data_IF_783812518901
#
_entry.id   IF_783812518901
#
_cell.length_a   1.000
_cell.length_b   1.000
_cell.length_c   1.000
_cell.angle_alpha   90.00
_cell.angle_beta   90.00
_cell.angle_gamma   90.00
#
_symmetry.space_group_name_H-M   'P 1'
#
loop_
_entity.id
_entity.type
_entity.pdbx_description
1 polymer ?
#
# COMPACT_ATOMS: atom_id res chain seq x y z
N UNK A 1 27.44 -11.44 -10.86
CA UNK A 1 26.31 -11.01 -10.29
C UNK A 1 26.00 -12.08 -10.25
N UNK A 2 25.43 -11.93 -8.63
CA UNK A 2 24.46 -13.22 -8.46
C UNK A 2 23.29 -13.12 -8.39
N UNK A 3 22.76 -12.26 -9.37
CA UNK A 3 21.49 -12.22 -9.60
C UNK A 3 20.78 -13.46 -9.83
N UNK A 4 20.98 -14.20 -10.47
CA UNK A 4 20.09 -15.99 -10.83
C UNK A 4 20.41 -16.31 -9.69
N UNK A 5 20.85 -16.33 -8.61
CA UNK A 5 20.80 -16.57 -7.38
C UNK A 5 19.64 -16.84 -6.69
N UNK A 6 19.11 -15.87 -6.79
CA UNK A 6 17.87 -15.61 -6.33
C UNK A 6 16.18 -16.35 -6.80
N UNK A 7 15.86 -17.06 -6.33
CA UNK A 7 15.39 -17.77 -6.85
C UNK A 7 13.85 -17.20 -7.13
N UNK A 8 13.36 -15.58 -5.97
CA UNK A 8 12.05 -15.21 -5.95
C UNK A 8 11.98 -14.00 -6.59
N UNK A 9 11.18 -13.12 -5.97
CA UNK A 9 11.52 -11.85 -6.87
C UNK A 9 12.09 -11.08 -6.05
N UNK A 10 12.71 -9.88 -7.06
CA UNK A 10 13.72 -8.91 -6.33
C UNK A 10 12.93 -7.75 -5.66
N UNK A 11 13.03 -7.19 -4.72
CA UNK A 11 13.08 -6.04 -3.96
C UNK A 11 12.48 -5.00 -4.96
N UNK A 12 11.36 -4.07 -4.73
CA UNK A 12 11.21 -3.06 -5.58
C UNK A 12 12.55 -2.01 -5.45
N UNK A 13 12.89 -1.24 -6.52
CA UNK A 13 13.77 -0.71 -6.37
C UNK A 13 13.18 0.74 -6.76
N UNK A 14 13.94 2.20 -5.76
CA UNK A 14 13.36 3.36 -5.94
C UNK A 14 14.07 3.96 -7.31
N UNK A 15 13.09 4.50 -7.96
CA UNK A 15 13.16 5.24 -9.01
C UNK A 15 13.02 4.54 -10.81
N UNK A 16 12.70 3.07 -10.30
CA UNK A 16 12.05 2.04 -11.31
C UNK A 16 10.84 1.95 -11.44
N UNK A 17 10.09 1.49 -12.52
CA UNK A 17 9.05 1.20 -12.57
C UNK A 17 8.58 0.31 -11.65
N UNK A 18 7.27 0.67 -10.54
CA UNK A 18 6.61 -0.07 -9.37
C UNK A 18 5.95 -0.91 -10.35
N UNK A 19 6.49 -2.26 -10.03
CA UNK A 19 5.79 -3.81 -10.40
C UNK A 19 4.17 -3.64 -10.27
N UNK A 20 3.75 -4.02 -11.21
CA UNK A 20 1.96 -4.06 -11.69
C UNK A 20 1.53 -5.68 -10.94
N UNK A 21 0.39 -5.47 -10.54
CA UNK A 21 -0.03 -6.42 -9.98
C UNK A 21 -1.67 -6.75 -9.88
N UNK A 22 -2.22 -7.70 -9.92
CA UNK A 22 -4.02 -7.55 -9.55
C UNK A 22 -3.94 -8.50 -8.37
N UNK A 23 -4.90 -7.67 -7.45
CA UNK A 23 -5.46 -8.36 -6.09
C UNK A 23 -6.91 -8.71 -6.14
N UNK A 24 -7.49 -9.87 -5.79
CA UNK A 24 -8.77 -10.18 -5.28
C UNK A 24 -9.15 -10.58 -4.53
N UNK A 25 -9.91 -10.03 -3.96
CA UNK A 25 -11.06 -11.15 -2.96
C UNK A 25 -12.48 -10.93 -3.30
N UNK A 26 -13.08 -11.34 -1.89
CA UNK A 26 -14.34 -11.73 -1.92
C UNK A 26 -15.32 -10.23 -2.31
N UNK A 27 -14.87 -9.13 -1.73
CA UNK A 27 -15.70 -8.34 -2.29
C UNK A 27 -15.41 -7.12 -3.24
N UNK A 28 -13.65 -7.41 -3.94
CA UNK A 28 -13.54 -6.02 -4.75
C UNK A 28 -12.04 -7.29 -5.41
N UNK A 29 -11.65 -6.25 -6.65
CA UNK A 29 -10.05 -6.43 -7.33
C UNK A 29 -9.87 -5.39 -8.20
N UNK A 30 -8.59 -5.45 -7.61
CA UNK A 30 -7.95 -3.63 -7.81
C UNK A 30 -6.07 -4.52 -8.73
N UNK A 31 -6.77 -3.56 -9.81
CA UNK A 31 -5.38 -3.57 -10.62
C UNK A 31 -4.39 -2.27 -10.09
N UNK A 32 -3.37 -2.59 -9.62
CA UNK A 32 -2.46 -1.20 -10.08
C UNK A 32 -2.58 -0.45 -11.18
N UNK A 33 -2.29 -0.80 -12.14
CA UNK A 33 -2.25 -0.01 -13.42
C UNK A 33 -3.38 0.71 -13.45
N UNK A 34 -4.65 0.11 -12.93
CA UNK A 34 -5.96 0.97 -13.33
C UNK A 34 -5.74 2.59 -12.26
N UNK A 35 -4.86 2.18 -11.61
CA UNK A 35 -4.50 3.76 -10.41
C UNK A 35 -3.54 4.73 -11.36
N UNK A 36 -2.89 4.40 -12.33
CA UNK A 36 -2.10 5.30 -13.39
C UNK A 36 -2.64 6.54 -13.23
N UNK A 37 -1.93 7.66 -13.48
CA UNK A 37 -2.31 8.83 -13.27
C UNK A 37 -2.38 9.71 -12.27
N UNK A 38 -2.30 8.78 -10.90
CA UNK A 38 -2.61 9.03 -9.75
C UNK A 38 -1.40 8.81 -8.78
N UNK A 39 -0.84 10.10 -8.13
CA UNK A 39 -0.07 9.09 -7.05
C UNK A 39 -0.81 8.23 -6.00
N UNK A 40 0.32 7.08 -5.70
CA UNK A 40 -0.35 5.78 -5.17
C UNK A 40 0.14 6.11 -3.76
N UNK A 41 -0.50 5.71 -3.29
CA UNK A 41 0.15 5.21 -1.56
C UNK A 41 0.10 3.72 -1.35
N UNK A 42 0.75 2.92 -1.80
CA UNK A 42 0.55 2.03 -1.44
C UNK A 42 0.95 0.95 0.03
N UNK A 43 0.22 0.78 1.30
CA UNK A 43 0.33 0.29 1.96
C UNK A 43 -0.18 -1.28 2.02
N UNK A 44 1.08 -1.66 2.90
CA UNK A 44 0.97 -3.25 2.66
C UNK A 44 0.93 -3.51 4.76
N UNK A 45 -0.36 -4.10 5.23
CA UNK A 45 -0.77 -4.16 6.33
C UNK A 45 -1.88 -5.22 6.52
N UNK A 46 -1.67 -5.55 7.86
CA UNK A 46 -2.67 -6.21 8.44
C UNK A 46 -3.57 -6.50 9.75
N UNK A 47 -4.68 -7.26 10.17
CA UNK A 47 -5.37 -6.31 11.21
C UNK A 47 -4.34 -7.16 12.57
N UNK A 48 -3.95 -8.18 12.63
CA UNK A 48 -3.12 -8.64 13.78
C UNK A 48 -1.91 -8.08 13.90
N UNK A 49 -1.53 -6.86 13.32
CA UNK A 49 -0.19 -5.94 12.77
C UNK A 49 -0.42 -4.39 14.05
N UNK A 50 -0.32 -4.61 15.17
CA UNK A 50 -1.01 -3.27 15.80
C UNK A 50 -0.46 -1.59 15.32
N UNK A 51 1.25 -1.42 14.82
CA UNK A 51 1.81 -0.36 14.25
C UNK A 51 0.92 -0.25 12.73
N UNK A 52 0.34 -1.32 12.53
CA UNK A 52 -0.23 -1.17 11.19
C UNK A 52 -2.11 -0.26 11.39
N UNK A 53 -2.43 -0.73 12.61
CA UNK A 53 -3.93 -0.26 13.17
C UNK A 53 -3.58 1.28 13.56
N UNK A 54 -2.37 1.67 14.25
CA UNK A 54 -1.81 2.73 14.37
C UNK A 54 -2.01 3.45 13.83
N UNK A 55 -1.38 3.45 12.45
CA UNK A 55 -1.47 4.24 10.97
C UNK A 55 -2.50 4.73 10.53
N UNK A 56 -3.17 3.87 10.63
CA UNK A 56 -4.77 3.44 9.64
C UNK A 56 -5.46 5.53 9.74
N UNK A 57 -5.73 5.69 11.02
CA UNK A 57 -6.08 6.90 10.97
C UNK A 57 -5.60 8.34 10.36
N UNK A 58 -4.44 8.09 10.86
CA UNK A 58 -3.63 8.98 10.00
C UNK A 58 -3.74 9.28 8.05
N UNK A 59 -3.42 7.83 8.00
CA UNK A 59 -3.67 7.53 6.13
C UNK A 59 -5.05 7.91 5.77
N UNK A 60 -6.24 7.29 6.63
CA UNK A 60 -7.61 7.68 6.14
C UNK A 60 -7.37 9.34 6.00
N UNK A 61 -6.92 9.96 7.18
CA UNK A 61 -6.86 11.71 6.98
C UNK A 61 -6.83 12.16 5.91
N UNK A 62 -5.35 11.84 5.27
CA UNK A 62 -4.95 12.18 5.01
C UNK A 62 -5.14 11.53 3.22
N UNK A 63 -5.95 10.87 2.64
CA UNK A 63 -6.72 10.54 1.64
C UNK A 63 -7.85 11.51 1.46
N UNK A 64 -8.78 11.96 2.28
CA UNK A 64 -9.53 12.83 2.62
C UNK A 64 -8.99 13.80 2.09
N UNK A 65 -8.21 14.45 2.79
CA UNK A 65 -6.85 15.55 2.20
C UNK A 65 -6.68 15.72 0.89
N UNK A 66 -6.28 14.49 1.02
CA UNK A 66 -5.60 14.68 -0.72
C UNK A 66 -5.85 14.03 -1.89
N UNK A 67 -7.57 13.57 -1.66
CA UNK A 67 -7.82 12.61 -2.80
C UNK A 67 -8.46 13.82 -4.22
N UNK A 68 -8.78 15.10 -3.57
CA UNK A 68 -9.04 15.81 -4.99
C UNK A 68 -7.88 16.37 -5.46
N UNK A 69 -6.19 15.95 -4.62
CA UNK A 69 -5.44 16.34 -5.52
C UNK A 69 -4.70 14.54 -6.48
N UNK A 70 -5.34 14.11 -6.46
CA UNK A 70 -4.69 13.04 -6.99
C UNK A 70 -4.20 12.00 -6.54
N UNK A 71 -4.81 11.93 -4.97
CA UNK A 71 -3.56 11.00 -4.40
C UNK A 71 -4.48 9.60 -3.99
N UNK A 72 -4.22 8.34 -4.27
CA UNK A 72 -5.15 7.42 -3.86
C UNK A 72 -4.14 6.40 -2.91
N UNK A 73 -4.72 6.16 -1.92
CA UNK A 73 -3.85 5.41 -0.84
C UNK A 73 -4.83 3.55 -1.53
N UNK A 74 -4.02 2.92 -1.71
CA UNK A 74 -4.07 1.72 -1.83
C UNK A 74 -3.72 0.66 -0.68
N UNK A 75 -4.67 0.27 -0.08
CA UNK A 75 -4.50 -0.75 1.38
C UNK A 75 -4.07 -2.02 1.18
N UNK A 76 -3.02 -2.56 0.78
CA UNK A 76 -3.52 -4.24 0.46
C UNK A 76 -3.46 -5.00 1.96
N UNK A 77 -4.35 -5.89 2.47
CA UNK A 77 -4.01 -6.60 3.45
C UNK A 77 -3.34 -8.00 3.09
N UNK A 78 -2.31 -8.19 3.92
CA UNK A 78 -1.76 -9.78 3.88
C UNK A 78 -2.26 -11.16 5.39
N UNK A 79 -3.73 -10.30 5.44
CA UNK A 79 -4.61 -11.40 6.48
C UNK A 79 -4.34 -12.77 5.76
N UNK A 80 -4.54 -13.79 6.29
CA UNK A 80 -5.02 -15.27 5.85
C UNK A 80 -6.47 -15.52 6.56
N UNK A 81 -7.27 -14.92 7.14
CA UNK A 81 -8.36 -14.90 7.99
C UNK A 81 -9.23 -14.07 7.23
N UNK A 82 -9.84 -14.44 6.21
CA UNK A 82 -11.17 -13.33 5.60
C UNK A 82 -11.68 -12.71 6.63
N UNK A 83 -12.44 -13.31 7.57
CA UNK A 83 -13.58 -12.91 8.60
C UNK A 83 -12.88 -12.08 9.34
N UNK A 84 -11.63 -12.18 10.22
CA UNK A 84 -10.73 -11.00 10.64
C UNK A 84 -10.78 -9.91 9.65
N UNK A 85 -10.53 -9.86 8.70
CA UNK A 85 -9.73 -9.03 7.94
C UNK A 85 -11.14 -8.29 7.46
N UNK A 86 -12.74 -8.65 7.38
CA UNK A 86 -13.89 -8.10 7.35
C UNK A 86 -14.31 -7.69 8.33
N UNK A 87 -14.63 -8.34 9.56
CA UNK A 87 -15.08 -7.73 10.82
C UNK A 87 -14.06 -6.21 11.07
N UNK A 88 -12.46 -6.21 10.90
CA UNK A 88 -12.06 -5.28 10.72
C UNK A 88 -12.56 -4.40 10.26
N UNK A 89 -12.53 -4.51 9.21
CA UNK A 89 -12.77 -2.99 8.59
C UNK A 89 -14.49 -2.72 8.41
N UNK A 90 -15.39 -3.60 8.94
CA UNK A 90 -16.66 -2.70 9.95
C UNK A 90 -16.02 -2.58 10.85
N UNK A 91 -15.37 -2.84 12.16
CA UNK A 91 -15.72 -2.02 13.48
C UNK A 91 -14.69 -0.99 13.26
N UNK A 92 -13.63 -1.09 12.58
CA UNK A 92 -13.08 0.59 12.30
C UNK A 92 -13.25 1.20 11.13
N UNK A 93 -14.72 1.33 10.48
CA UNK A 93 -15.43 1.93 9.33
C UNK A 93 -14.12 2.34 8.93
N UNK A 94 -13.11 1.96 7.69
CA UNK A 94 -12.10 1.52 6.98
C UNK A 94 -12.52 2.04 6.11
N UNK A 95 -12.36 3.69 5.60
CA UNK A 95 -12.61 4.63 4.61
C UNK A 95 -11.57 4.18 3.52
N UNK A 96 -10.83 3.93 3.01
CA UNK A 96 -9.88 3.18 2.37
C UNK A 96 -10.15 2.20 0.47
N UNK A 97 -9.47 2.52 -0.31
CA UNK A 97 -9.44 1.30 -0.98
C UNK A 97 -8.43 0.07 -0.51
N UNK A 98 -9.15 -0.73 0.01
CA UNK A 98 -8.29 -2.06 0.56
C UNK A 98 -9.29 -3.12 0.09
N UNK A 99 -7.99 -4.35 -0.30
CA UNK A 99 -8.06 -5.35 -0.79
C UNK A 99 -7.00 -6.34 0.19
N UNK A 100 -7.75 -7.75 -0.11
CA UNK A 100 -7.08 -8.99 0.58
C UNK A 100 -6.20 -9.77 -0.12
N UNK A 101 -4.77 -9.74 -0.10
CA UNK A 101 -4.13 -10.77 -0.48
C UNK A 101 -3.93 -11.88 0.35
N UNK A 102 -4.73 -12.46 0.05
CA UNK A 102 -4.58 -14.28 1.16
C UNK A 102 -2.94 -15.11 0.23
N UNK A 103 -2.58 -15.26 -0.73
CA UNK A 103 -1.81 -15.73 -0.90
C UNK A 103 -0.33 -14.82 -0.29
N UNK A 104 -0.12 -13.80 -0.30
CA UNK A 104 0.88 -12.81 -0.56
C UNK A 104 1.59 -12.52 -1.32
N UNK A 105 0.59 -12.43 -2.63
CA UNK A 105 2.31 -12.17 -4.36
C UNK A 105 2.18 -10.69 -4.27
N UNK A 106 1.49 -10.16 -4.04
CA UNK A 106 1.76 -8.24 -4.04
C UNK A 106 2.83 -7.90 -3.15
N UNK A 107 3.36 -8.32 -2.05
CA UNK A 107 4.12 -7.60 -0.96
C UNK A 107 5.52 -8.64 -1.40
N UNK A 108 5.19 -10.05 -1.66
CA UNK A 108 6.21 -10.60 -2.11
C UNK A 108 7.11 -10.30 -3.08
N UNK A 109 6.24 -9.60 -4.16
CA UNK A 109 6.58 -9.03 -5.41
C UNK A 109 7.20 -7.86 -4.91
N UNK A 110 6.90 -6.67 -4.13
CA UNK A 110 7.85 -6.02 -3.54
C UNK A 110 8.74 -6.13 -3.00
N UNK A 111 8.95 -7.34 -2.52
CA UNK A 111 10.12 -7.58 -1.08
C UNK A 111 9.44 -7.26 0.06
N UNK A 112 8.11 -7.28 0.70
CA UNK A 112 7.95 -6.55 1.86
C UNK A 112 7.28 -8.39 2.92
N UNK A 113 7.92 -7.99 3.61
CA UNK A 113 7.07 -8.94 4.66
C UNK A 113 7.40 -8.57 6.29
N UNK A 114 7.96 -7.42 6.19
CA UNK A 114 7.48 -6.85 7.67
C UNK A 114 6.11 -5.44 7.86
N UNK A 115 5.35 -5.27 8.62
CA UNK A 115 4.33 -4.55 8.32
C UNK A 115 4.22 -3.39 9.33
N UNK A 116 3.65 -1.91 8.81
CA UNK A 116 3.63 -2.26 7.87
C UNK A 116 5.06 -1.48 7.01
N UNK A 117 4.77 -1.63 5.75
CA UNK A 117 5.27 -0.65 4.60
C UNK A 117 4.62 -0.31 3.22
N UNK A 118 4.87 0.74 3.11
CA UNK A 118 3.99 2.14 1.72
C UNK A 118 5.91 2.31 1.11
N UNK A 119 4.66 2.00 -0.10
CA UNK A 119 5.75 2.76 -1.13
C UNK A 119 4.65 3.58 -1.82
N UNK A 120 5.49 4.74 -2.62
CA UNK A 120 4.61 5.95 -3.25
C UNK A 120 5.67 6.11 -4.82
N UNK A 121 4.28 5.99 -5.38
CA UNK A 121 4.34 5.31 -6.95
C UNK A 121 3.59 6.71 -7.68
N UNK A 122 4.65 7.61 -8.49
CA UNK A 122 4.38 8.56 -8.88
C UNK A 122 3.06 8.23 -10.12
N UNK A 123 2.75 9.57 -10.79
CA UNK A 123 2.13 9.25 -11.59
C UNK A 123 2.16 8.70 -12.79
N UNK A 124 3.49 8.29 -13.29
CA UNK A 124 3.76 7.58 -14.29
C UNK A 124 4.29 5.77 -14.11
N UNK A 125 3.76 5.66 -12.53
CA UNK A 125 4.02 4.53 -12.26
C UNK A 125 5.79 4.35 -11.64
N UNK A 126 6.37 5.21 -11.21
CA UNK A 126 7.38 5.24 -10.68
C UNK A 126 7.77 5.09 -9.65
N UNK A 127 8.24 4.39 -8.89
CA UNK A 127 8.72 4.02 -7.50
C UNK A 127 9.53 5.21 -7.17
N UNK A 128 9.23 6.22 -5.75
CA UNK A 128 9.59 7.11 -5.42
C UNK A 128 10.37 6.97 -3.96
N UNK A 129 9.48 6.14 -3.64
CA UNK A 129 9.88 6.19 -1.77
C UNK A 129 9.74 5.21 -1.23
N UNK A 130 10.15 4.68 -0.15
CA UNK A 130 9.50 3.26 0.71
C UNK A 130 9.68 4.48 2.24
N UNK A 131 8.72 3.43 2.87
CA UNK A 131 8.70 3.84 4.02
C UNK A 131 8.39 2.78 4.86
N UNK A 132 9.04 2.19 6.22
CA UNK A 132 9.42 0.88 6.79
C UNK A 132 8.87 1.81 8.02
N UNK A 133 7.76 0.33 8.88
CA UNK A 133 7.09 0.83 9.87
C UNK A 133 6.10 2.14 9.93
N UNK A 134 5.70 2.10 11.21
CA UNK A 134 4.23 3.51 10.45
C UNK A 134 5.01 4.73 10.76
N UNK A 135 4.28 5.53 9.94
CA UNK A 135 4.36 6.80 10.22
C UNK A 135 3.28 7.82 10.57
N UNK A 136 3.63 9.44 10.47
CA UNK A 136 2.10 9.95 10.71
C UNK A 136 1.52 10.70 9.30
N UNK A 137 1.05 10.50 8.70
CA UNK A 137 0.45 10.80 7.07
C UNK A 137 0.10 12.04 7.39
N UNK A 138 -0.16 12.71 8.78
CA UNK A 138 -0.85 13.92 8.65
C UNK A 138 0.46 15.31 8.93
N UNK A 139 1.32 14.93 8.64
CA UNK A 139 2.50 16.05 8.49
C UNK A 139 2.53 16.75 7.68
N UNK A 140 2.74 18.07 6.97
CA UNK A 140 2.55 18.88 6.18
C UNK A 140 4.08 18.35 5.10
N UNK A 141 5.17 17.83 5.77
CA UNK A 141 6.07 17.76 4.86
C UNK A 141 5.81 16.01 3.95
N UNK A 142 5.25 15.54 4.39
CA UNK A 142 4.74 14.20 3.99
C UNK A 142 3.15 15.21 2.90
N UNK A 143 2.35 15.55 2.96
CA UNK A 143 1.16 16.13 2.38
C UNK A 143 2.08 16.76 1.17
N UNK A 144 3.09 17.92 1.68
CA UNK A 144 3.58 18.30 -0.12
C UNK A 144 4.37 17.77 -0.44
N UNK A 145 4.66 16.88 -0.37
CA UNK A 145 5.52 16.29 -0.66
C UNK A 145 5.06 14.96 -2.15
N UNK A 146 3.99 14.67 -1.68
CA UNK A 146 2.91 13.76 -1.99
C UNK A 146 1.99 14.66 -3.51
N UNK A 147 1.98 16.06 -2.86
CA UNK A 147 1.00 16.98 -3.83
C UNK A 147 1.83 17.42 -5.04
N UNK A 148 3.26 17.07 -4.78
CA UNK A 148 4.28 17.64 -5.96
C UNK A 148 4.83 16.63 -7.00
N UNK A 149 4.07 14.88 -6.41
CA UNK A 149 4.10 14.07 -7.71
C UNK A 149 3.45 13.82 -8.77
#
# INVERSE_FOLDING_TARGET
MLSGCYGGSRPANIGTAAPTFTVQDSDRKVSLDELRGKVVVLNFWATWCPPCIEEMPSLAQMQQKMKGKGVEVLAISVDADQGAYQDFLKEHKVDLLTVRDADQKSNNLYGTFKFPETYIIDRDGVLRRKFIGAIDWGTPEIQDYLGKL
#
